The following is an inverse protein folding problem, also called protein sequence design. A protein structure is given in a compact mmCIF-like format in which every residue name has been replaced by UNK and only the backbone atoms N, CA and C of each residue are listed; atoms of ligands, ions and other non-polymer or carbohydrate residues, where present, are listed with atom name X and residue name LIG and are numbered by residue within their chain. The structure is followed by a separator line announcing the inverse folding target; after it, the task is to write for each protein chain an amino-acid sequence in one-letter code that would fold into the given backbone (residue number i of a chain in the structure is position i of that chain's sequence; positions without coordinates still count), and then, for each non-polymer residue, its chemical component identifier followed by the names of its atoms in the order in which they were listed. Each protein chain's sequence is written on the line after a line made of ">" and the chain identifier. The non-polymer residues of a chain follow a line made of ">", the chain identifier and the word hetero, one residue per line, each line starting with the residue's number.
data_IF_234688073952
#
_entry.id   IF_234688073952
#
_cell.length_a   1.000
_cell.length_b   1.000
_cell.length_c   1.000
_cell.angle_alpha   90.00
_cell.angle_beta   90.00
_cell.angle_gamma   90.00
#
_symmetry.space_group_name_H-M   'P 1'
#
loop_
_entity.id
_entity.type
_entity.pdbx_description
1 polymer ?
#
# COMPACT_ATOMS: atom_id res chain seq x y z
N UNK A 1 -2.94 -38.74 -2.70
CA UNK A 1 -3.05 -38.92 -4.42
C UNK A 1 -2.60 -40.95 -3.94
N UNK A 2 -3.60 -41.73 -5.08
CA UNK A 2 -3.93 -42.88 -4.71
C UNK A 2 -2.23 -43.60 -5.64
N UNK A 3 -1.53 -44.52 -4.37
CA UNK A 3 -0.20 -45.19 -4.94
C UNK A 3 -0.19 -45.79 -6.24
N UNK A 4 -1.31 -46.13 -7.05
CA UNK A 4 -1.67 -46.39 -8.37
C UNK A 4 -1.09 -45.19 -9.21
N UNK A 5 -1.79 -44.23 -9.21
CA UNK A 5 -1.26 -43.11 -9.65
C UNK A 5 0.43 -42.07 -9.82
N UNK A 6 0.95 -42.86 -8.74
CA UNK A 6 2.01 -42.60 -7.97
C UNK A 6 2.88 -43.40 -8.83
N UNK A 7 2.75 -44.54 -8.66
CA UNK A 7 3.56 -45.58 -9.60
C UNK A 7 3.75 -45.16 -11.13
N UNK A 8 2.68 -45.41 -11.45
CA UNK A 8 2.15 -44.93 -12.80
C UNK A 8 3.42 -43.45 -13.79
N UNK A 9 3.43 -42.40 -12.24
CA UNK A 9 4.39 -41.13 -12.88
C UNK A 9 5.76 -41.61 -12.94
N UNK A 10 6.22 -42.53 -11.57
CA UNK A 10 7.32 -42.96 -11.45
C UNK A 10 8.04 -43.80 -12.28
N UNK A 11 7.20 -44.39 -13.26
CA UNK A 11 7.46 -45.51 -14.18
C UNK A 11 7.52 -44.89 -15.64
N UNK A 12 6.82 -43.86 -15.81
CA UNK A 12 6.94 -42.96 -16.64
C UNK A 12 7.81 -42.12 -16.78
N UNK A 13 8.60 -41.87 -15.21
CA UNK A 13 9.98 -40.48 -15.43
C UNK A 13 10.60 -41.78 -15.79
N UNK A 14 10.78 -43.05 -15.21
CA UNK A 14 11.69 -43.47 -14.96
C UNK A 14 12.58 -44.74 -16.39
N UNK A 15 11.08 -44.21 -17.80
CA UNK A 15 10.88 -45.63 -18.49
C UNK A 15 12.73 -44.97 -19.60
N UNK A 16 13.45 -43.86 -19.36
CA UNK A 16 14.63 -43.03 -20.61
C UNK A 16 16.21 -44.26 -19.22
N UNK A 17 15.82 -44.25 -18.36
CA UNK A 17 16.66 -44.50 -17.57
C UNK A 17 16.96 -46.27 -17.29
N UNK A 18 15.21 -47.08 -17.34
CA UNK A 18 15.59 -48.26 -17.28
C UNK A 18 15.98 -48.94 -19.24
N UNK A 19 15.37 -48.34 -20.10
CA UNK A 19 15.84 -48.19 -21.20
C UNK A 19 17.15 -48.32 -21.37
N UNK A 20 18.03 -47.45 -20.76
CA UNK A 20 19.35 -47.26 -21.06
C UNK A 20 20.35 -48.76 -20.21
N UNK A 21 19.87 -48.81 -19.07
CA UNK A 21 19.78 -49.64 -18.35
C UNK A 21 19.91 -51.08 -18.60
N UNK A 22 19.00 -51.52 -19.96
CA UNK A 22 18.80 -52.81 -20.15
C UNK A 22 19.40 -52.90 -21.72
N UNK A 23 19.79 -52.06 -22.20
CA UNK A 23 20.58 -51.79 -22.91
C UNK A 23 22.14 -52.47 -22.74
N UNK A 24 22.75 -51.42 -22.03
CA UNK A 24 23.78 -51.25 -21.11
C UNK A 24 24.17 -52.88 -20.92
N UNK A 25 22.93 -53.76 -20.40
CA UNK A 25 23.35 -55.07 -19.86
C UNK A 25 23.20 -56.00 -20.79
N UNK A 26 22.13 -55.65 -22.14
CA UNK A 26 22.01 -56.53 -23.28
C UNK A 26 23.76 -56.49 -23.85
N UNK A 27 24.33 -55.46 -23.92
CA UNK A 27 25.66 -55.19 -24.87
C UNK A 27 26.45 -56.06 -24.01
N UNK A 28 26.55 -55.82 -22.12
CA UNK A 28 27.64 -56.62 -21.90
C UNK A 28 27.46 -58.19 -21.84
N UNK A 29 26.24 -58.65 -21.93
CA UNK A 29 25.42 -60.10 -22.01
C UNK A 29 26.29 -60.25 -23.71
N UNK A 30 26.20 -59.56 -24.82
CA UNK A 30 26.67 -59.77 -25.55
C UNK A 30 28.11 -59.82 -25.51
N UNK A 31 28.84 -59.27 -24.96
CA UNK A 31 30.71 -59.00 -24.83
C UNK A 31 30.77 -60.60 -24.41
N UNK A 32 30.22 -60.60 -23.31
CA UNK A 32 30.40 -61.54 -22.62
C UNK A 32 30.38 -63.40 -23.46
N UNK A 33 29.16 -63.07 -24.20
CA UNK A 33 29.02 -64.57 -25.15
C UNK A 33 29.91 -64.51 -26.24
N UNK A 34 30.09 -63.34 -26.81
CA UNK A 34 31.41 -63.53 -28.01
C UNK A 34 33.08 -63.14 -27.48
N UNK A 35 33.27 -63.01 -26.06
CA UNK A 35 34.28 -63.80 -25.78
C UNK A 35 34.88 -64.67 -25.16
N UNK A 36 33.92 -65.25 -23.87
CA UNK A 36 33.94 -66.36 -23.31
C UNK A 36 33.38 -67.79 -23.62
N UNK A 37 32.61 -67.56 -24.65
CA UNK A 37 31.96 -68.65 -25.47
C UNK A 37 31.02 -69.26 -24.77
N UNK A 38 30.44 -69.15 -23.19
CA UNK A 38 29.81 -69.26 -22.19
C UNK A 38 28.32 -69.04 -22.32
N UNK A 39 27.21 -70.05 -22.83
CA UNK A 39 26.26 -69.36 -22.39
C UNK A 39 25.12 -69.41 -21.64
N UNK A 40 25.84 -68.86 -20.86
CA UNK A 40 25.11 -68.33 -19.07
C UNK A 40 24.69 -66.59 -19.19
N UNK A 41 23.54 -66.80 -20.17
CA UNK A 41 22.96 -65.97 -20.32
C UNK A 41 22.23 -65.33 -18.62
N UNK A 42 21.13 -66.25 -18.00
CA UNK A 42 20.53 -66.54 -16.75
C UNK A 42 20.80 -65.45 -15.80
N UNK A 43 22.27 -65.82 -15.02
CA UNK A 43 22.55 -65.23 -14.22
C UNK A 43 22.80 -63.13 -14.34
N UNK A 44 23.42 -62.84 -15.71
CA UNK A 44 23.74 -61.25 -15.94
C UNK A 44 21.96 -61.04 -16.17
N UNK A 45 21.09 -61.73 -16.61
CA UNK A 45 19.75 -60.97 -16.80
C UNK A 45 18.88 -61.01 -15.23
N UNK A 46 19.01 -61.95 -14.13
CA UNK A 46 18.37 -61.99 -13.19
C UNK A 46 19.45 -60.64 -12.36
N UNK A 47 20.74 -60.15 -12.43
CA UNK A 47 21.03 -59.33 -11.59
C UNK A 47 20.49 -58.01 -12.42
N UNK A 48 20.59 -57.69 -13.69
CA UNK A 48 19.98 -56.62 -14.31
C UNK A 48 18.25 -56.36 -13.72
N UNK A 49 17.30 -57.55 -13.79
CA UNK A 49 16.17 -57.13 -13.07
C UNK A 49 16.25 -56.55 -11.53
N UNK A 50 17.17 -57.15 -10.47
CA UNK A 50 17.48 -57.09 -9.56
C UNK A 50 17.73 -55.33 -9.33
N UNK A 51 18.70 -55.33 -10.54
CA UNK A 51 19.20 -53.73 -9.90
C UNK A 51 18.22 -52.86 -10.77
N UNK A 52 17.41 -53.32 -11.78
CA UNK A 52 16.63 -52.21 -11.97
C UNK A 52 15.20 -52.22 -10.89
N UNK A 53 14.62 -53.44 -10.08
CA UNK A 53 14.00 -53.49 -9.15
C UNK A 53 14.44 -52.46 -7.63
N UNK A 54 15.55 -52.32 -7.57
CA UNK A 54 15.93 -51.60 -6.66
C UNK A 54 16.07 -50.36 -6.98
N UNK A 55 16.81 -50.15 -8.08
CA UNK A 55 16.20 -48.10 -8.68
C UNK A 55 15.44 -48.23 -9.04
N UNK A 56 14.01 -48.28 -8.81
CA UNK A 56 12.43 -48.49 -8.93
C UNK A 56 11.91 -48.10 -7.41
N UNK A 57 12.39 -49.12 -6.33
CA UNK A 57 12.02 -48.88 -5.06
C UNK A 57 12.67 -48.02 -4.66
N UNK A 58 13.78 -47.42 -5.25
CA UNK A 58 14.61 -46.07 -4.31
C UNK A 58 13.67 -44.89 -4.65
N UNK A 59 13.41 -44.56 -6.36
CA UNK A 59 13.00 -43.84 -6.96
C UNK A 59 11.32 -43.34 -6.45
N UNK A 60 10.74 -44.65 -6.31
CA UNK A 60 9.30 -44.92 -5.55
C UNK A 60 9.76 -43.97 -4.03
N UNK A 61 10.33 -44.26 -3.37
CA UNK A 61 10.17 -43.93 -2.06
C UNK A 61 10.74 -42.44 -1.97
N UNK A 62 11.51 -41.88 -2.69
CA UNK A 62 12.11 -40.50 -2.99
C UNK A 62 10.85 -39.87 -3.59
N UNK A 63 10.24 -40.32 -4.41
CA UNK A 63 8.67 -39.20 -5.13
C UNK A 63 7.62 -39.57 -3.78
N UNK A 64 7.27 -40.03 -3.21
CA UNK A 64 6.76 -40.34 -2.08
C UNK A 64 7.26 -39.33 -0.99
N UNK A 65 8.44 -39.45 -0.48
CA UNK A 65 8.79 -38.32 0.23
C UNK A 65 8.53 -36.96 -0.43
N UNK A 66 8.49 -36.71 -1.48
CA UNK A 66 8.77 -35.48 -2.41
C UNK A 66 7.24 -34.95 -2.14
N UNK A 67 6.15 -35.72 -2.76
CA UNK A 67 4.75 -35.09 -2.43
C UNK A 67 4.46 -35.20 -1.16
N UNK A 68 4.69 -35.97 -0.25
CA UNK A 68 4.58 -35.72 1.67
C UNK A 68 4.69 -34.40 1.73
N UNK A 69 6.22 -34.23 1.29
CA UNK A 69 6.60 -32.40 1.45
C UNK A 69 6.34 -31.38 0.89
N UNK A 70 5.42 -31.47 -0.01
CA UNK A 70 4.59 -30.83 -1.29
C UNK A 70 3.34 -30.18 -0.34
N UNK A 71 2.69 -31.73 0.07
CA UNK A 71 1.56 -31.54 0.66
C UNK A 71 1.09 -31.01 2.27
N UNK A 72 2.69 -30.93 2.40
CA UNK A 72 2.84 -30.34 4.10
C UNK A 72 3.35 -28.47 3.68
N UNK A 73 4.01 -28.01 2.22
CA UNK A 73 4.20 -26.81 2.28
C UNK A 73 3.08 -26.16 1.73
N UNK A 74 1.45 -26.63 1.92
CA UNK A 74 0.61 -25.89 1.46
C UNK A 74 0.53 -25.16 3.19
N UNK A 75 0.49 -25.41 4.19
CA UNK A 75 0.77 -24.94 5.61
C UNK A 75 1.63 -24.03 5.96
N UNK A 76 3.20 -24.82 5.58
CA UNK A 76 4.51 -24.17 6.33
C UNK A 76 5.59 -24.32 5.33
N UNK A 77 6.41 -23.52 4.19
CA UNK A 77 7.66 -23.68 3.57
C UNK A 77 8.45 -24.56 4.87
N UNK A 78 8.72 -25.84 3.80
CA UNK A 78 10.03 -26.79 4.66
C UNK A 78 11.34 -25.95 5.12
N UNK A 79 12.20 -25.72 6.20
CA UNK A 79 13.53 -25.13 5.83
C UNK A 79 14.45 -26.28 5.87
N UNK A 80 13.86 -27.73 5.71
CA UNK A 80 14.78 -28.60 6.02
C UNK A 80 15.77 -28.77 4.23
N UNK A 81 17.01 -28.95 4.55
CA UNK A 81 17.94 -29.33 3.76
C UNK A 81 17.05 -30.14 2.33
N UNK A 82 16.88 -30.30 0.95
CA UNK A 82 16.42 -30.66 0.10
C UNK A 82 17.51 -31.38 -1.23
N UNK A 83 17.89 -32.79 -0.65
CA UNK A 83 18.61 -33.56 -1.34
C UNK A 83 18.97 -33.41 -3.21
N UNK A 84 18.01 -32.49 -3.22
CA UNK A 84 18.42 -32.79 -5.11
C UNK A 84 18.57 -30.96 -5.34
N UNK A 85 19.02 -30.67 -5.90
CA UNK A 85 18.64 -29.31 -6.64
C UNK A 85 17.31 -28.75 -7.46
N UNK A 86 16.77 -29.69 -8.14
CA UNK A 86 15.13 -29.33 -8.47
C UNK A 86 14.64 -28.81 -7.68
N UNK A 87 14.24 -30.16 -6.68
CA UNK A 87 13.55 -30.14 -5.25
C UNK A 87 13.66 -28.60 -4.73
N UNK A 88 14.49 -28.33 -4.56
CA UNK A 88 15.13 -26.88 -3.54
C UNK A 88 14.66 -25.88 -4.37
N UNK A 89 14.73 -25.77 -6.12
CA UNK A 89 14.04 -24.69 -6.46
C UNK A 89 12.90 -24.52 -6.46
N UNK A 90 12.07 -25.70 -6.44
CA UNK A 90 10.36 -25.73 -6.26
C UNK A 90 10.28 -25.46 -5.39
N UNK A 91 11.00 -25.56 -4.29
CA UNK A 91 10.34 -25.32 -2.77
C UNK A 91 10.84 -23.88 -2.71
N UNK A 92 11.85 -23.26 -2.88
CA UNK A 92 12.29 -21.71 -2.87
C UNK A 92 10.85 -21.10 -3.96
N UNK A 93 10.95 -21.56 -5.63
CA UNK A 93 9.45 -20.96 -6.05
C UNK A 93 8.31 -20.56 -5.25
N UNK A 94 7.99 -22.40 -4.46
CA UNK A 94 6.48 -22.03 -3.89
C UNK A 94 6.85 -20.94 -2.73
N UNK A 95 8.00 -21.09 -2.22
CA UNK A 95 8.17 -19.89 -0.57
C UNK A 95 8.10 -18.67 -1.45
N UNK A 96 8.58 -18.24 -2.28
CA UNK A 96 8.90 -16.70 -3.01
C UNK A 96 7.29 -16.63 -3.14
N UNK A 97 6.32 -17.29 -4.12
CA UNK A 97 5.03 -17.59 -4.04
C UNK A 97 3.81 -17.21 -2.77
N UNK A 98 4.43 -17.70 -2.00
CA UNK A 98 3.83 -18.13 -0.69
C UNK A 98 3.77 -16.79 0.23
N UNK A 99 5.02 -16.09 0.45
CA UNK A 99 5.82 -14.79 0.84
C UNK A 99 5.00 -13.79 -0.07
N UNK A 100 5.27 -13.71 -0.83
CA UNK A 100 4.27 -12.52 -2.37
C UNK A 100 2.94 -12.69 -1.75
N UNK A 101 2.13 -13.78 -1.51
CA UNK A 101 1.10 -13.73 -1.34
C UNK A 101 0.41 -13.65 -0.04
N UNK A 102 1.20 -14.19 1.14
CA UNK A 102 1.08 -13.89 2.22
C UNK A 102 1.55 -11.81 2.57
N UNK A 103 2.00 -11.44 1.97
CA UNK A 103 2.29 -9.94 2.23
C UNK A 103 1.67 -9.37 1.64
N UNK A 104 1.03 -9.55 0.39
CA UNK A 104 -0.31 -9.11 -0.11
C UNK A 104 -1.25 -8.83 0.49
N UNK A 105 -2.38 -10.00 1.37
CA UNK A 105 -3.09 -10.43 2.13
C UNK A 105 -3.17 -9.43 2.86
N UNK A 106 -1.88 -9.25 4.01
CA UNK A 106 -1.36 -8.53 5.02
C UNK A 106 -1.82 -7.14 4.70
N UNK A 107 -1.25 -6.55 3.50
CA UNK A 107 -1.16 -5.22 3.04
C UNK A 107 -2.71 -4.84 2.68
N UNK A 108 -3.61 -5.91 1.83
CA UNK A 108 -5.28 -5.35 1.57
C UNK A 108 -5.55 -5.33 3.05
N UNK A 109 -5.36 -6.63 4.20
CA UNK A 109 -5.84 -6.49 5.21
C UNK A 109 -6.04 -5.28 6.23
N UNK A 110 -4.49 -4.40 6.16
CA UNK A 110 -4.07 -3.57 6.92
C UNK A 110 -5.12 -1.97 6.33
N UNK A 111 -4.85 -2.12 4.88
CA UNK A 111 -5.87 -0.61 4.07
C UNK A 111 -7.44 -1.09 4.36
N UNK A 112 -8.09 -2.38 4.71
CA UNK A 112 -9.31 -2.49 5.22
C UNK A 112 -9.67 -2.12 6.31
N UNK A 113 -8.75 -2.46 7.46
CA UNK A 113 -8.98 -2.40 8.91
C UNK A 113 -8.35 -0.50 8.65
N UNK A 114 -7.68 -0.24 8.35
CA UNK A 114 -7.64 1.41 8.04
C UNK A 114 -9.01 2.15 8.02
N UNK A 115 -9.82 1.61 6.42
CA UNK A 115 -10.79 1.66 6.16
C UNK A 115 -11.38 1.95 7.30
N UNK A 116 -12.21 0.77 7.69
CA UNK A 116 -12.71 0.66 8.71
C UNK A 116 -12.87 1.65 9.89
N UNK A 117 -11.76 1.55 10.16
CA UNK A 117 -11.59 2.75 11.50
C UNK A 117 -12.08 4.12 10.98
N UNK A 118 -11.74 4.48 10.20
CA UNK A 118 -12.12 5.61 9.36
C UNK A 118 -13.81 5.49 9.43
N UNK A 119 -14.07 4.92 8.87
CA UNK A 119 -15.76 4.69 8.62
C UNK A 119 -16.28 4.81 10.09
N UNK A 120 -15.75 4.29 11.14
CA UNK A 120 -15.99 3.99 12.57
C UNK A 120 -15.98 5.08 13.32
N UNK A 121 -15.04 6.26 12.57
CA UNK A 121 -14.69 7.28 13.16
C UNK A 121 -15.73 8.49 12.93
N UNK A 122 -16.19 8.19 11.37
CA UNK A 122 -17.22 9.47 10.88
C UNK A 122 -18.41 8.95 11.20
N UNK A 123 -18.70 7.81 11.14
CA UNK A 123 -20.21 7.50 12.08
C UNK A 123 -20.58 7.82 13.13
N UNK A 124 -19.66 7.92 14.03
CA UNK A 124 -19.43 8.37 15.34
C UNK A 124 -19.79 9.88 15.17
N UNK A 125 -18.40 10.61 14.74
CA UNK A 125 -18.69 12.26 14.53
C UNK A 125 -20.54 12.64 14.09
N UNK A 126 -20.49 11.85 13.16
CA UNK A 126 -22.03 12.59 12.21
C UNK A 126 -23.09 11.97 13.41
N UNK A 127 -23.10 11.00 13.97
CA UNK A 127 -24.18 10.84 15.28
C UNK A 127 -23.92 11.50 16.13
N UNK A 128 -23.14 12.31 16.76
CA UNK A 128 -22.92 13.10 17.45
C UNK A 128 -23.43 14.33 17.24
N UNK A 129 -23.24 15.05 16.24
CA UNK A 129 -23.78 16.24 15.34
C UNK A 129 -25.41 16.09 15.19
N UNK A 130 -26.08 15.27 14.85
CA UNK A 130 -27.08 14.80 14.43
C UNK A 130 -27.94 14.87 16.10
N UNK A 131 -26.93 14.19 16.63
CA UNK A 131 -27.67 14.86 18.69
C UNK A 131 -27.53 15.83 18.85
N UNK A 132 -26.87 16.72 18.69
CA UNK A 132 -26.82 17.97 19.18
C UNK A 132 -27.87 18.88 18.64
N UNK A 133 -27.80 18.36 16.99
CA UNK A 133 -28.95 18.95 16.05
C UNK A 133 -30.37 18.47 16.45
N UNK A 134 -30.47 18.13 17.10
CA UNK A 134 -32.07 17.07 17.93
C UNK A 134 -32.29 18.03 19.15
N UNK A 135 -31.48 17.68 19.66
CA UNK A 135 -31.52 18.50 21.59
C UNK A 135 -31.52 20.01 21.13
N UNK A 136 -31.00 20.59 20.01
CA UNK A 136 -31.27 21.89 19.80
C UNK A 136 -32.22 22.62 19.06
N UNK A 137 -33.00 21.64 18.61
CA UNK A 137 -34.34 21.85 17.65
C UNK A 137 -35.42 21.60 18.70
N UNK A 138 -35.45 20.79 19.92
CA UNK A 138 -36.30 21.06 20.73
C UNK A 138 -36.42 21.96 21.33
N UNK A 139 -35.21 22.68 21.84
CA UNK A 139 -35.17 23.59 22.49
C UNK A 139 -35.31 25.39 21.66
N UNK A 140 -35.73 25.49 20.75
CA UNK A 140 -36.26 26.45 19.54
C UNK A 140 -37.46 27.16 20.39
N UNK A 141 -37.96 26.73 20.86
CA UNK A 141 -39.20 27.27 21.91
C UNK A 141 -39.10 28.46 22.88
N UNK A 142 -37.48 28.09 23.56
CA UNK A 142 -37.28 29.19 24.15
C UNK A 142 -36.21 29.78 24.35
N UNK A 143 -35.01 29.64 23.34
CA UNK A 143 -33.99 30.21 22.74
C UNK A 143 -33.72 30.42 20.96
N UNK A 144 -34.43 31.05 20.41
CA UNK A 144 -34.37 30.58 18.76
C UNK A 144 -33.24 31.29 18.31
N UNK A 145 -32.52 31.73 18.63
CA UNK A 145 -31.27 32.41 18.36
C UNK A 145 -30.18 31.79 18.54
N UNK A 146 -29.68 31.32 19.48
CA UNK A 146 -28.61 30.32 20.21
C UNK A 146 -28.77 28.84 19.47
N UNK A 147 -30.17 28.34 19.50
CA UNK A 147 -30.05 26.80 18.70
C UNK A 147 -30.18 26.92 18.01
N UNK A 148 -30.42 28.12 16.61
CA UNK A 148 -30.44 28.33 15.27
C UNK A 148 -29.14 28.18 15.07
N UNK A 149 -27.98 28.68 15.92
CA UNK A 149 -26.67 28.79 15.80
C UNK A 149 -25.68 27.50 15.85
N UNK A 150 -26.26 26.67 16.65
CA UNK A 150 -25.72 25.40 17.12
C UNK A 150 -26.29 24.57 15.94
N UNK A 151 -27.39 24.58 15.80
CA UNK A 151 -27.76 23.98 14.61
C UNK A 151 -27.35 24.13 13.29
N UNK A 152 -26.37 25.08 12.79
CA UNK A 152 -26.20 25.71 11.88
C UNK A 152 -24.52 25.55 11.82
N UNK A 153 -23.81 25.14 12.83
CA UNK A 153 -22.30 24.98 13.39
C UNK A 153 -22.01 23.32 13.28
N UNK A 154 -23.38 22.46 13.75
CA UNK A 154 -23.39 20.88 13.70
C UNK A 154 -23.24 20.60 12.47
N UNK A 155 -24.57 21.37 11.36
CA UNK A 155 -24.63 20.75 10.10
C UNK A 155 -23.62 21.49 9.23
N UNK A 156 -22.60 22.44 9.50
CA UNK A 156 -21.46 22.43 9.05
C UNK A 156 -20.58 21.42 8.85
N UNK A 157 -20.40 21.10 10.06
CA UNK A 157 -19.38 19.53 10.53
C UNK A 157 -19.69 18.46 9.97
N UNK A 158 -21.21 18.00 10.05
CA UNK A 158 -21.62 17.35 9.27
C UNK A 158 -21.36 17.32 8.03
N UNK A 159 -21.43 18.01 7.14
CA UNK A 159 -21.20 18.49 5.69
C UNK A 159 -19.64 18.17 5.53
N UNK A 160 -19.14 18.93 6.16
CA UNK A 160 -17.28 18.44 6.20
C UNK A 160 -17.05 17.10 6.48
N UNK A 161 -17.73 16.01 7.44
CA UNK A 161 -17.50 15.00 7.95
C UNK A 161 -17.68 14.27 6.43
N UNK A 162 -18.88 14.73 5.81
CA UNK A 162 -19.28 13.96 4.67
C UNK A 162 -18.55 13.77 3.39
N UNK A 163 -17.92 15.20 3.17
CA UNK A 163 -16.77 15.41 2.28
C UNK A 163 -15.69 14.69 2.32
N UNK A 164 -15.38 14.68 3.70
CA UNK A 164 -13.85 14.00 4.06
C UNK A 164 -14.51 12.35 3.70
N UNK A 165 -15.35 11.42 3.77
CA UNK A 165 -15.67 10.44 3.70
C UNK A 165 -15.84 10.31 2.27
N UNK A 166 -16.50 10.90 1.38
CA UNK A 166 -16.38 11.12 0.22
C UNK A 166 -15.18 11.27 -0.54
N UNK A 167 -14.08 11.96 -0.30
CA UNK A 167 -12.76 12.05 -0.67
C UNK A 167 -11.61 10.75 -0.10
N UNK A 168 -12.16 9.91 0.38
CA UNK A 168 -11.24 8.86 1.07
C UNK A 168 -11.69 7.31 -0.16
N UNK A 169 -13.04 7.86 -0.07
CA UNK A 169 -13.54 6.51 -1.22
C UNK A 169 -13.26 7.10 -1.95
N UNK A 170 -13.29 8.61 -2.88
CA UNK A 170 -12.59 8.69 -4.08
C UNK A 170 -10.92 8.16 -4.49
N UNK A 171 -9.82 8.17 -3.07
CA UNK A 171 -8.46 7.44 -3.25
C UNK A 171 -8.97 6.20 -3.38
N UNK A 172 -9.64 5.45 -3.86
CA UNK A 172 -9.38 4.03 -3.62
C UNK A 172 -10.22 4.20 -5.52
N UNK A 173 -10.60 4.86 -5.58
CA UNK A 173 -10.68 4.80 -7.24
C UNK A 173 -9.85 5.81 -8.01
N UNK A 174 -8.47 6.72 -7.50
CA UNK A 174 -7.79 7.00 -7.56
C UNK A 174 -7.01 6.48 -9.18
N UNK A 175 -6.59 5.68 -9.35
CA UNK A 175 -6.40 4.95 -10.40
C UNK A 175 -7.37 5.19 -11.77
N UNK A 176 -8.54 5.40 -11.44
CA UNK A 176 -9.55 5.13 -12.35
C UNK A 176 -9.69 7.18 -13.02
N UNK A 177 -10.07 7.72 -12.33
CA UNK A 177 -10.21 8.87 -12.14
C UNK A 177 -8.64 10.12 -12.45
N UNK A 178 -7.61 9.35 -12.84
CA UNK A 178 -6.23 10.08 -12.47
C UNK A 178 -5.43 10.38 -14.17
N UNK A 179 -5.84 11.75 -14.24
CA UNK A 179 -5.93 12.27 -15.61
C UNK A 179 -4.03 13.46 -15.47
N UNK A 180 -3.15 13.10 -15.52
CA UNK A 180 -2.10 13.88 -15.44
C UNK A 180 -2.10 14.58 -17.12
N UNK A 181 -1.68 16.29 -16.39
CA UNK A 181 -1.49 16.82 -17.30
C UNK A 181 -0.98 18.03 -17.25
N UNK A 182 -0.36 18.87 -18.30
CA UNK A 182 0.64 20.03 -18.00
C UNK A 182 -0.38 21.21 -17.07
N UNK A 183 -0.34 21.44 -15.76
CA UNK A 183 -0.83 22.79 -15.26
C UNK A 183 -0.23 23.59 -14.91
N UNK A 184 -0.27 24.98 -14.31
CA UNK A 184 0.43 26.04 -14.15
C UNK A 184 0.21 26.07 -12.76
N UNK A 185 1.20 25.90 -11.64
CA UNK A 185 1.23 25.59 -10.32
C UNK A 185 0.54 26.90 -9.59
N UNK A 186 0.80 28.23 -10.19
CA UNK A 186 0.57 29.47 -9.67
C UNK A 186 -0.81 29.80 -9.83
N UNK A 187 -1.55 29.21 -11.29
CA UNK A 187 -3.24 28.95 -11.44
C UNK A 187 -3.61 28.56 -10.47
N UNK A 188 -3.30 27.24 -9.86
CA UNK A 188 -4.36 26.15 -9.13
C UNK A 188 -4.04 26.71 -7.92
N UNK A 189 -2.88 27.25 -7.50
CA UNK A 189 -3.04 27.69 -6.05
C UNK A 189 -3.69 29.26 -5.87
N UNK A 190 -3.89 29.74 -6.94
CA UNK A 190 -4.34 31.79 -6.80
C UNK A 190 -6.43 30.98 -6.96
N UNK A 191 -6.58 29.54 -7.97
CA UNK A 191 -7.68 29.06 -7.63
C UNK A 191 -8.54 28.68 -5.90
N UNK A 192 -7.22 27.77 -5.72
CA UNK A 192 -7.44 26.90 -4.67
C UNK A 192 -7.56 28.53 -3.44
N UNK A 193 -6.86 29.34 -3.43
CA UNK A 193 -7.14 30.91 -2.28
C UNK A 193 -8.40 31.30 -2.86
N UNK A 194 -9.03 30.83 -3.73
CA UNK A 194 -10.24 31.54 -3.55
C UNK A 194 -11.65 31.26 -3.41
N UNK A 195 -11.25 29.51 -3.51
CA UNK A 195 -12.38 28.49 -2.74
C UNK A 195 -12.34 28.87 -1.34
N UNK A 196 -10.96 29.08 -0.58
CA UNK A 196 -10.68 29.38 1.05
C UNK A 196 -10.89 30.53 1.04
N UNK A 197 -11.77 31.87 0.43
CA UNK A 197 -11.53 33.24 0.34
C UNK A 197 -12.03 33.52 1.50
N UNK A 198 -13.21 33.21 2.45
CA UNK A 198 -13.88 33.60 3.44
C UNK A 198 -13.45 32.83 4.63
N UNK A 199 -12.56 31.54 4.90
CA UNK A 199 -11.76 31.20 5.83
C UNK A 199 -10.52 32.10 6.21
N UNK A 200 -9.93 32.87 5.11
CA UNK A 200 -9.01 33.92 5.02
C UNK A 200 -9.50 34.71 5.81
N UNK A 201 -10.84 34.93 5.40
CA UNK A 201 -11.13 36.66 5.80
C UNK A 201 -11.62 36.53 7.50
N UNK A 202 -12.14 35.39 7.66
CA UNK A 202 -12.87 35.30 9.14
C UNK A 202 -11.67 34.82 9.60
N UNK A 203 -10.50 34.41 9.39
CA UNK A 203 -9.74 34.01 10.39
C UNK A 203 -8.42 35.59 10.38
N UNK A 204 -8.32 35.84 9.42
CA UNK A 204 -7.72 37.48 9.54
C UNK A 204 -5.74 36.93 9.05
N UNK A 205 -5.75 35.62 8.41
CA UNK A 205 -4.73 35.58 8.01
C UNK A 205 -4.94 35.81 6.25
N UNK A 206 -3.36 36.44 6.31
CA UNK A 206 -3.43 36.82 4.26
C UNK A 206 -2.34 35.72 3.14
N UNK A 207 -2.97 35.44 2.66
CA UNK A 207 -1.97 34.43 1.11
C UNK A 207 -1.18 35.22 0.49
N UNK A 208 -0.23 35.10 0.59
CA UNK A 208 1.05 35.55 -0.15
C UNK A 208 1.67 34.45 -1.75
N UNK A 209 1.75 35.26 -2.29
CA UNK A 209 1.89 33.90 -3.88
C UNK A 209 3.09 34.51 -4.62
N UNK A 210 4.28 34.07 -4.60
CA UNK A 210 5.54 34.09 -4.92
C UNK A 210 5.88 33.42 -5.89
N UNK A 211 6.60 33.98 -7.20
CA UNK A 211 7.45 32.53 -8.14
C UNK A 211 5.52 32.15 -9.31
N UNK A 212 6.36 31.11 -10.33
CA UNK A 212 5.83 30.67 -10.87
C UNK A 212 5.97 28.79 -11.30
N UNK A 213 5.31 28.33 -12.31
CA UNK A 213 6.12 26.92 -12.62
C UNK A 213 5.16 26.08 -13.10
N UNK A 214 5.57 25.19 -14.11
CA UNK A 214 4.43 24.39 -14.90
C UNK A 214 5.40 22.53 -14.22
N UNK A 215 4.21 22.19 -14.12
CA UNK A 215 4.46 20.61 -13.16
C UNK A 215 3.13 19.74 -14.15
N UNK A 216 3.85 18.45 -14.58
CA UNK A 216 2.62 17.48 -14.80
C UNK A 216 2.37 16.60 -14.05
N UNK A 217 1.07 17.01 -13.61
CA UNK A 217 0.04 16.02 -12.03
C UNK A 217 -1.02 16.51 -12.62
N UNK A 218 -2.15 16.10 -11.78
CA UNK A 218 -3.87 15.89 -11.90
C UNK A 218 -3.88 17.24 -11.18
N UNK A 219 -4.82 17.43 -12.03
CA UNK A 219 -5.54 19.18 -11.46
C UNK A 219 -6.13 19.15 -10.17
N UNK A 220 -6.97 18.31 -10.16
CA UNK A 220 -7.85 18.10 -9.12
C UNK A 220 -7.56 17.33 -7.72
N UNK A 221 -6.42 16.51 -8.27
CA UNK A 221 -6.22 15.66 -6.96
C UNK A 221 -4.91 16.76 -5.98
N UNK A 222 -4.70 17.47 -7.40
CA UNK A 222 -3.14 18.88 -6.35
C UNK A 222 -4.22 19.61 -5.97
N UNK A 223 -5.19 20.02 -6.39
CA UNK A 223 -5.95 21.23 -6.14
C UNK A 223 -6.85 20.54 -4.68
N UNK A 224 -6.99 19.49 -4.49
CA UNK A 224 -7.37 19.07 -2.93
C UNK A 224 -6.48 18.65 -1.99
N UNK A 225 -4.91 18.15 -2.38
CA UNK A 225 -4.05 18.12 -1.77
C UNK A 225 -3.90 19.61 -0.83
N UNK A 226 -3.53 20.71 -2.02
CA UNK A 226 -3.68 22.40 -1.39
C UNK A 226 -4.53 22.76 -0.44
N UNK A 227 -5.65 22.33 -1.27
CA UNK A 227 -6.68 22.66 -0.05
C UNK A 227 -6.68 22.38 1.57
N UNK A 228 -6.35 20.61 1.55
CA UNK A 228 -6.24 20.73 3.11
C UNK A 228 -4.86 21.09 3.62
N UNK A 229 -3.70 21.43 2.90
CA UNK A 229 -2.82 22.36 3.07
C UNK A 229 -2.97 23.95 3.53
N UNK A 230 -3.70 23.88 2.69
CA UNK A 230 -4.45 25.91 3.33
C UNK A 230 -4.89 25.81 4.42
N UNK A 231 -5.97 24.59 4.48
CA UNK A 231 -7.22 24.62 5.97
C UNK A 231 -6.11 24.43 6.66
N UNK A 232 -5.34 23.75 7.13
CA UNK A 232 -4.06 23.32 8.14
C UNK A 232 -3.59 24.74 7.98
N UNK A 233 -3.17 25.40 7.36
CA UNK A 233 -2.49 26.54 7.87
C UNK A 233 -3.09 27.91 8.35
N UNK A 234 -4.48 27.96 7.88
CA UNK A 234 -5.29 28.67 8.24
C UNK A 234 -5.75 28.75 9.75
N UNK A 235 -6.01 27.10 10.24
CA UNK A 235 -6.53 26.79 11.23
C UNK A 235 -5.56 27.04 12.38
N UNK A 236 -4.06 26.69 12.12
CA UNK A 236 -3.22 27.16 12.98
C UNK A 236 -2.15 28.04 13.03
N UNK A 237 -2.56 29.02 11.79
CA UNK A 237 -2.31 30.30 12.24
C UNK A 237 -2.69 31.58 13.09
N UNK A 238 -2.17 32.74 13.21
CA UNK A 238 -2.37 33.64 14.57
C UNK A 238 -3.18 34.50 13.65
N UNK A 239 -4.09 35.31 14.33
CA UNK A 239 -5.17 36.24 13.22
C UNK A 239 -3.76 37.58 13.25
N UNK A 240 -3.77 37.90 11.48
CA UNK A 240 -2.77 38.66 11.78
C UNK A 240 -1.51 38.24 10.72
N UNK A 241 -1.65 36.82 11.23
CA UNK A 241 -0.26 35.71 10.47
C UNK A 241 -0.33 36.35 8.69
N UNK A 242 0.37 35.56 7.75
CA UNK A 242 0.53 35.03 7.02
C UNK A 242 1.04 33.80 6.28
N UNK A 243 0.09 33.18 5.35
CA UNK A 243 0.46 31.68 4.53
C UNK A 243 0.94 32.61 3.51
N UNK A 244 2.70 32.33 2.61
CA UNK A 244 3.52 32.55 1.75
C UNK A 244 3.53 31.04 0.77
N UNK A 245 2.83 31.06 -0.30
CA UNK A 245 3.31 30.03 -1.22
C UNK A 245 4.51 30.49 -1.83
N UNK A 246 5.58 29.88 -2.05
CA UNK A 246 6.55 29.90 -3.10
C UNK A 246 6.75 28.77 -4.02
N UNK A 247 7.10 29.50 -5.03
CA UNK A 247 7.11 28.37 -6.27
C UNK A 247 8.67 28.45 -6.69
N UNK A 248 9.85 27.66 -6.74
CA UNK A 248 11.14 27.78 -7.14
C UNK A 248 10.80 26.27 -8.70
N UNK A 249 11.67 27.27 -9.37
CA UNK A 249 12.26 26.02 -10.52
C UNK A 249 13.22 26.17 -10.17
N UNK A 250 14.17 24.53 -9.98
CA UNK A 250 16.01 24.96 -10.09
C UNK A 250 16.13 23.27 -11.10
N UNK A 251 16.87 22.42 -10.66
CA UNK A 251 16.61 21.15 -11.10
C UNK A 251 15.72 19.77 -11.12
N UNK A 252 14.34 20.81 -9.91
CA UNK A 252 13.12 20.08 -9.72
C UNK A 252 12.03 21.48 -9.10
N UNK A 253 10.85 21.09 -9.87
CA UNK A 253 10.11 22.35 -9.30
C UNK A 253 9.43 21.98 -8.02
N UNK A 254 9.69 23.19 -7.13
CA UNK A 254 9.31 22.78 -5.37
C UNK A 254 8.14 23.69 -5.26
N UNK A 255 7.22 23.52 -4.30
CA UNK A 255 6.26 24.47 -3.95
C UNK A 255 6.48 24.71 -2.59
N UNK A 256 6.80 25.74 -2.13
CA UNK A 256 6.72 25.74 -0.53
C UNK A 256 5.67 26.84 -0.08
N UNK A 257 4.79 25.84 1.08
CA UNK A 257 4.14 26.17 1.67
C UNK A 257 4.35 27.04 3.20
N UNK A 258 4.45 28.05 3.76
CA UNK A 258 4.69 28.68 5.00
C UNK A 258 3.68 29.45 5.76
N UNK A 259 3.36 28.78 6.58
CA UNK A 259 1.99 29.37 7.66
C UNK A 259 3.34 30.21 8.89
N UNK A 260 2.86 31.61 9.26
CA UNK A 260 2.86 31.94 10.81
C UNK A 260 2.64 31.28 11.83
N UNK A 261 2.37 30.28 12.09
CA UNK A 261 1.05 29.75 13.55
C UNK A 261 1.65 29.23 14.58
N UNK A 262 1.27 28.49 15.22
CA UNK A 262 1.67 28.12 16.17
C UNK A 262 3.04 26.77 16.10
N UNK A 263 3.16 26.33 15.05
CA UNK A 263 4.29 25.44 14.93
C UNK A 263 4.24 23.91 15.05
N UNK A 264 4.72 22.80 15.11
CA UNK A 264 4.64 21.33 15.44
C UNK A 264 5.73 21.57 16.36
N UNK A 265 5.35 20.47 17.53
CA UNK A 265 6.19 19.87 18.27
C UNK A 265 7.46 18.83 17.84
N UNK A 266 8.43 19.17 18.13
CA UNK A 266 9.53 18.15 17.71
C UNK A 266 9.05 16.20 17.55
N UNK A 267 8.34 16.61 18.60
CA UNK A 267 7.27 14.84 19.41
C UNK A 267 6.63 14.33 18.02
N UNK A 268 6.19 15.58 17.83
CA UNK A 268 4.64 14.84 16.77
C UNK A 268 5.22 15.01 15.39
N UNK A 269 6.45 15.73 15.30
CA UNK A 269 6.59 15.42 13.49
C UNK A 269 6.47 14.50 12.57
N UNK A 270 6.91 13.26 13.77
CA UNK A 270 7.04 11.65 13.16
C UNK A 270 5.91 11.20 12.49
N UNK A 271 4.78 11.64 13.41
CA UNK A 271 3.47 10.97 13.55
C UNK A 271 2.29 11.71 12.55
N UNK A 272 2.90 13.55 12.53
CA UNK A 272 1.94 14.17 12.27
C UNK A 272 0.79 13.54 10.61
N UNK A 273 1.76 12.39 9.72
CA UNK A 273 1.06 11.92 8.92
C UNK A 273 0.26 10.49 9.19
N UNK A 274 0.08 10.10 10.24
CA UNK A 274 -0.35 8.89 11.10
C UNK A 274 -1.86 8.89 11.24
N UNK A 275 -2.68 8.23 10.57
CA UNK A 275 -4.66 8.34 10.55
C UNK A 275 -4.78 8.77 11.95
N UNK A 276 -5.39 9.66 12.11
CA UNK A 276 -6.31 10.02 13.54
C UNK A 276 -5.25 11.22 14.93
N UNK A 277 -4.20 10.61 14.25
CA UNK A 277 -2.68 11.82 14.76
C UNK A 277 -3.26 13.45 14.66
N UNK A 278 -4.00 13.76 15.99
CA UNK A 278 -3.93 15.23 15.91
C UNK A 278 -3.28 15.90 17.12
N UNK A 279 -1.97 15.48 17.35
CA UNK A 279 -0.64 16.01 18.34
C UNK A 279 -0.96 17.10 19.24
N UNK A 280 -0.46 17.50 19.79
CA UNK A 280 -0.74 18.43 21.40
C UNK A 280 -1.99 19.82 20.73
N UNK A 281 -1.25 20.26 19.46
CA UNK A 281 -2.25 21.32 19.15
C UNK A 281 -3.69 21.11 18.89
N UNK A 282 -3.83 20.12 18.48
CA UNK A 282 -4.93 19.65 17.56
C UNK A 282 -6.00 18.62 18.92
N UNK A 283 -5.66 18.24 19.58
CA UNK A 283 -6.56 18.03 20.93
C UNK A 283 -6.72 19.03 21.69
N UNK A 284 -6.42 20.46 22.25
CA UNK A 284 -6.83 21.62 22.04
C UNK A 284 -7.85 22.51 21.72
N UNK A 285 -7.83 21.76 20.48
CA UNK A 285 -8.89 22.25 19.06
C UNK A 285 -10.04 21.21 18.71
N UNK A 286 -10.74 21.19 19.51
CA UNK A 286 -11.72 19.71 19.37
C UNK A 286 -12.25 19.75 18.17
N UNK A 287 -12.19 20.36 17.05
CA UNK A 287 -12.70 20.41 15.31
C UNK A 287 -11.32 19.40 14.36
N UNK A 288 -9.86 18.98 15.34
CA UNK A 288 -9.01 18.49 14.90
C UNK A 288 -9.54 16.97 14.19
N UNK A 289 -9.76 16.11 13.12
CA UNK A 289 -9.68 15.00 12.84
C UNK A 289 -8.40 14.07 13.10
N UNK A 290 -7.22 14.62 12.37
CA UNK A 290 -6.51 13.78 12.04
C UNK A 290 -6.21 13.37 10.78
N UNK A 291 -7.02 13.59 10.06
CA UNK A 291 -7.42 13.04 8.50
C UNK A 291 -6.68 13.66 7.46
N UNK A 292 -6.29 15.28 7.96
CA UNK A 292 -6.41 15.83 6.58
C UNK A 292 -4.46 15.61 6.41
N UNK A 293 -3.63 15.86 6.95
CA UNK A 293 -2.55 15.80 6.85
C UNK A 293 -2.32 14.10 6.14
N UNK A 294 -3.02 12.90 6.94
CA UNK A 294 -2.89 12.18 6.05
C UNK A 294 -3.16 11.48 4.58
N UNK A 295 -4.45 12.39 4.45
CA UNK A 295 -4.81 12.38 3.15
C UNK A 295 -3.69 13.59 2.07
N UNK A 296 -3.35 14.21 2.30
CA UNK A 296 -1.79 15.05 1.81
C UNK A 296 -1.15 14.12 1.70
N UNK A 297 -0.47 13.40 2.62
CA UNK A 297 0.30 12.24 2.75
C UNK A 297 -0.14 11.21 0.97
N UNK A 298 -0.89 10.95 1.23
CA UNK A 298 -1.64 9.67 0.36
C UNK A 298 -2.09 10.33 -0.51
N UNK A 299 -2.36 11.65 -1.13
CA UNK A 299 -2.09 12.20 -2.50
C UNK A 299 -1.10 12.37 -3.22
N UNK A 300 -0.06 12.66 -2.11
CA UNK A 300 1.61 13.41 -3.10
C UNK A 300 1.95 11.78 -3.24
N UNK A 301 1.79 10.66 -2.26
CA UNK A 301 2.76 9.79 -2.87
C UNK A 301 2.18 8.80 -4.29
N UNK A 302 0.92 8.97 -4.43
CA UNK A 302 -0.46 8.32 -5.67
C UNK A 302 0.21 9.86 -6.57
N UNK A 303 0.21 11.42 -6.48
CA UNK A 303 0.95 11.71 -7.23
C UNK A 303 2.12 11.66 -7.91
N UNK A 304 2.76 11.08 -7.28
CA UNK A 304 4.70 11.08 -7.44
C UNK A 304 5.09 12.38 -6.99
N UNK A 305 4.74 13.00 -5.42
CA UNK A 305 5.23 14.24 -4.90
C UNK A 305 5.87 13.74 -3.73
N UNK A 306 6.65 14.23 -3.37
CA UNK A 306 7.48 14.33 -2.59
C UNK A 306 6.95 15.18 -1.38
N UNK A 307 7.42 14.99 -0.50
CA UNK A 307 6.44 15.85 1.14
C UNK A 307 7.97 16.37 1.97
N UNK A 308 8.43 17.24 1.88
CA UNK A 308 8.82 17.66 3.43
C UNK A 308 8.69 18.69 4.09
N UNK A 309 8.44 18.42 5.38
CA UNK A 309 8.07 19.58 7.23
C UNK A 309 9.19 19.91 7.67
N UNK A 310 9.26 21.25 7.85
CA UNK A 310 10.04 22.04 8.49
C UNK A 310 8.80 22.45 9.65
N UNK A 311 8.84 22.60 11.15
CA UNK A 311 8.29 23.01 12.09
C UNK A 311 9.28 23.75 13.13
N UNK A 312 9.19 25.09 13.60
CA UNK A 312 9.24 25.44 15.21
C UNK A 312 7.99 25.73 16.05
N UNK A 313 8.23 25.48 17.43
CA UNK A 313 7.24 25.92 17.87
C UNK A 313 7.48 27.12 17.71
N UNK A 314 6.23 28.24 17.83
CA UNK A 314 5.59 29.51 17.94
C UNK A 314 6.47 30.51 16.64
N UNK A 315 7.21 29.56 15.62
CA UNK A 315 7.86 30.05 14.09
C UNK A 315 6.92 29.68 12.84
N UNK A 316 5.90 28.88 13.16
CA UNK A 316 4.93 28.03 11.80
C UNK A 316 5.63 27.00 11.96
N UNK A 317 5.50 26.77 10.75
CA UNK A 317 5.23 25.48 9.56
C UNK A 317 5.45 25.63 8.12
N UNK A 318 6.75 24.93 7.76
CA UNK A 318 6.73 25.44 6.18
C UNK A 318 6.50 23.48 5.63
N UNK A 319 5.46 23.20 4.22
CA UNK A 319 5.90 22.48 3.72
C UNK A 319 6.57 22.39 2.61
N UNK A 320 7.12 21.84 1.97
CA UNK A 320 7.61 21.59 0.61
C UNK A 320 7.22 20.62 0.14
N UNK A 321 6.32 20.75 -1.13
CA UNK A 321 5.95 19.46 -2.20
C UNK A 321 7.10 19.80 -3.40
N UNK A 322 7.67 18.49 -3.59
CA UNK A 322 8.98 18.59 -4.71
C UNK A 322 8.32 17.16 -5.76
N UNK A 323 8.63 18.17 -7.29
CA UNK A 323 7.93 17.62 -8.23
C UNK A 323 8.97 16.70 -8.93
N UNK A 324 9.22 15.29 -8.57
CA UNK A 324 10.02 14.90 -9.57
C UNK A 324 9.42 14.52 -10.90
N UNK A 325 9.87 14.95 -12.16
CA UNK A 325 9.98 14.59 -13.36
C UNK A 325 10.19 13.99 -14.00
N UNK A 326 10.01 12.43 -13.38
CA UNK A 326 10.75 11.24 -13.68
C UNK A 326 9.91 9.98 -14.15
N UNK A 327 8.61 9.60 -12.89
CA UNK A 327 8.05 8.65 -13.20
C UNK A 327 6.63 8.56 -13.69
N UNK A 328 6.37 9.04 -14.80
CA UNK A 328 5.10 9.30 -15.71
C UNK A 328 5.26 7.87 -16.12
N UNK A 329 6.00 7.16 -16.71
CA UNK A 329 6.22 6.27 -17.93
C UNK A 329 6.78 4.97 -17.17
N UNK A 330 6.13 4.69 -15.76
CA UNK A 330 5.74 3.14 -15.84
C UNK A 330 4.59 3.31 -14.27
N UNK A 331 2.93 3.46 -15.21
CA UNK A 331 1.77 2.89 -14.84
C UNK A 331 1.05 1.81 -15.90
#
# INVERSE_FOLDING_TARGET
>A
MPLTQLVKIVLQDAVAEIVAIAISAGLLILVFNLHLGVGVVIYPAVLTVAVIGIYLFIKTLQTVRFFKRLEASEISVPKESVDNNVQAKVFSVIGNVHNRHLSETHRLRSQIETRNALFSQFMHGMKSSVAVIELASEKLGDTPSDSLADIKGENTKLKSSLEQVLNILRLDAFVNDYVPEKVNLAEIIQHTINEHKRDFIYSGVYPKLNGDGEVYTDSKWFAFLLGQLISNAIKYSTTGGNITFEITEQDIVQLKVIDTGVGIPPEDLPRIFDMFYTGANGRKRKESTGVGLFMVKQIADKLGIEIFIESDVGCGTAVTLSFIQGNLTKM
#
